data_IF_568464609457
#
_entry.id   IF_568464609457
#
_cell.length_a   1.000
_cell.length_b   1.000
_cell.length_c   1.000
_cell.angle_alpha   90.00
_cell.angle_beta   90.00
_cell.angle_gamma   90.00
#
_symmetry.space_group_name_H-M   'P 1'
#
loop_
_entity.id
_entity.type
_entity.pdbx_description
1 polymer ?
#
# COMPACT_ATOMS: atom_id res chain seq x y z
N UNK A 1 -37.10 19.08 -61.95
CA UNK A 1 -36.42 20.21 -61.89
C UNK A 1 -37.04 20.79 -60.76
N UNK A 2 -36.28 20.24 -59.14
CA UNK A 2 -34.86 19.85 -59.25
C UNK A 2 -35.41 18.98 -57.99
N UNK A 3 -34.60 18.02 -57.63
CA UNK A 3 -34.71 17.13 -56.56
C UNK A 3 -33.93 17.71 -55.41
N UNK A 4 -34.00 17.75 -54.05
CA UNK A 4 -32.68 18.15 -53.49
C UNK A 4 -33.49 17.12 -51.72
N UNK A 5 -32.73 15.64 -51.66
CA UNK A 5 -32.19 15.16 -50.53
C UNK A 5 -31.13 16.46 -49.53
N UNK A 6 -31.45 16.26 -48.62
CA UNK A 6 -30.27 16.55 -47.62
C UNK A 6 -30.29 15.68 -46.59
N UNK A 7 -29.40 14.73 -46.13
CA UNK A 7 -29.16 14.50 -45.11
C UNK A 7 -29.06 14.53 -44.27
N UNK A 8 -30.07 13.87 -42.98
CA UNK A 8 -29.41 14.13 -41.84
C UNK A 8 -28.10 13.59 -41.06
N UNK A 9 -27.45 13.95 -41.13
CA UNK A 9 -26.02 13.44 -40.41
C UNK A 9 -26.23 13.45 -39.26
N UNK A 10 -26.56 12.57 -38.37
CA UNK A 10 -26.67 12.41 -37.16
C UNK A 10 -25.12 12.68 -36.14
N UNK A 11 -25.46 13.30 -35.44
CA UNK A 11 -23.89 13.77 -34.47
C UNK A 11 -24.31 12.88 -33.15
N UNK A 12 -24.07 11.39 -33.03
CA UNK A 12 -24.36 10.73 -32.23
C UNK A 12 -23.24 9.55 -31.55
N UNK A 13 -21.74 9.38 -32.52
CA UNK A 13 -20.91 8.41 -32.08
C UNK A 13 -20.09 8.87 -30.89
N UNK A 14 -19.07 10.30 -31.31
CA UNK A 14 -18.10 10.49 -31.10
C UNK A 14 -18.25 11.02 -29.65
N UNK A 15 -19.28 12.03 -29.06
CA UNK A 15 -19.64 11.89 -27.85
C UNK A 15 -19.94 11.02 -27.11
N UNK A 16 -20.78 9.91 -27.31
CA UNK A 16 -21.13 8.63 -26.56
C UNK A 16 -19.66 8.18 -26.48
N UNK A 17 -18.21 7.55 -27.16
CA UNK A 17 -17.41 7.10 -27.05
C UNK A 17 -16.28 7.94 -25.72
N UNK A 18 -16.73 9.85 -25.98
CA UNK A 18 -15.61 10.23 -24.76
C UNK A 18 -16.04 9.70 -23.25
N UNK A 19 -17.50 9.93 -23.31
CA UNK A 19 -18.62 9.92 -22.10
C UNK A 19 -17.90 8.38 -21.76
N UNK A 20 -17.74 7.62 -22.63
CA UNK A 20 -17.51 5.90 -21.86
C UNK A 20 -16.05 5.58 -21.87
N UNK A 21 -15.23 7.20 -22.35
CA UNK A 21 -13.65 7.05 -21.68
C UNK A 21 -13.48 8.08 -20.30
N UNK A 22 -14.13 8.82 -20.37
CA UNK A 22 -14.52 9.35 -19.15
C UNK A 22 -14.64 8.95 -18.01
N UNK A 23 -15.84 8.22 -18.19
CA UNK A 23 -16.22 6.91 -16.65
C UNK A 23 -15.10 6.21 -16.28
N UNK A 24 -13.99 5.58 -17.39
CA UNK A 24 -13.39 4.21 -17.06
C UNK A 24 -12.21 4.96 -15.85
N UNK A 25 -12.22 6.58 -15.78
CA UNK A 25 -10.92 7.15 -15.12
C UNK A 25 -11.35 7.75 -14.15
N UNK A 26 -12.76 7.69 -13.63
CA UNK A 26 -12.89 7.90 -12.86
C UNK A 26 -12.75 6.50 -11.24
N UNK A 27 -12.07 7.27 -10.25
CA UNK A 27 -11.54 6.17 -9.31
C UNK A 27 -12.88 5.46 -9.07
N UNK A 28 -12.94 4.55 -8.80
CA UNK A 28 -14.01 4.14 -7.97
C UNK A 28 -13.92 4.05 -5.96
N UNK A 29 -14.44 5.10 -5.80
CA UNK A 29 -14.48 5.08 -4.07
C UNK A 29 -14.63 4.24 -3.26
N UNK A 30 -15.71 3.34 -4.12
CA UNK A 30 -16.50 1.85 -3.25
C UNK A 30 -14.99 0.67 -3.47
N UNK A 31 -14.40 0.68 -4.61
CA UNK A 31 -13.70 -0.17 -4.37
C UNK A 31 -11.87 -0.21 -3.89
N UNK A 32 -11.56 1.38 -3.51
CA UNK A 32 -10.66 1.83 -2.62
C UNK A 32 -10.74 1.39 -1.07
N UNK A 33 -12.61 1.95 -1.17
CA UNK A 33 -13.02 1.94 0.54
C UNK A 33 -12.99 0.29 0.99
N UNK A 34 -13.42 -0.52 -0.08
CA UNK A 34 -13.72 -2.01 0.03
C UNK A 34 -12.14 -2.97 0.50
N UNK A 35 -11.09 -2.24 -0.64
CA UNK A 35 -10.02 -2.77 -0.56
C UNK A 35 -9.26 -2.44 1.18
N UNK A 36 -9.46 -1.10 1.57
CA UNK A 36 -9.21 -0.71 3.22
C UNK A 36 -10.24 -1.19 4.22
N UNK A 37 -11.36 -1.54 3.68
CA UNK A 37 -11.59 -2.57 5.11
C UNK A 37 -11.40 -3.89 5.21
N UNK A 38 -11.10 -4.37 3.54
CA UNK A 38 -10.34 -5.81 3.82
C UNK A 38 -9.60 -5.86 4.56
N UNK A 39 -8.04 -4.78 4.32
CA UNK A 39 -6.65 -4.73 5.12
C UNK A 39 -6.67 -4.77 6.25
N UNK A 40 -7.94 -3.71 6.68
CA UNK A 40 -8.16 -3.76 8.45
C UNK A 40 -8.50 -4.75 8.75
N UNK A 41 -9.65 -5.98 8.28
CA UNK A 41 -10.03 -6.92 8.95
C UNK A 41 -8.81 -7.88 8.90
N UNK A 42 -8.38 -8.09 7.99
CA UNK A 42 -6.81 -9.35 7.97
C UNK A 42 -6.17 -8.28 8.84
N UNK A 43 -5.93 -7.40 9.33
CA UNK A 43 -5.13 -6.60 9.84
C UNK A 43 -5.58 -7.18 11.82
N UNK A 44 -6.85 -6.57 12.06
CA UNK A 44 -7.40 -7.58 13.22
C UNK A 44 -7.21 -8.48 13.48
N UNK A 45 -7.49 -9.53 12.55
CA UNK A 45 -7.45 -11.03 12.69
C UNK A 45 -6.21 -11.65 12.82
N UNK A 46 -5.12 -11.00 12.16
CA UNK A 46 -3.79 -11.16 12.68
C UNK A 46 -3.10 -10.77 14.19
N UNK A 47 -4.19 -9.37 14.67
CA UNK A 47 -3.64 -9.14 15.85
C UNK A 47 -4.47 -9.97 16.88
N UNK A 48 -5.77 -10.98 16.27
CA UNK A 48 -6.24 -11.40 17.34
C UNK A 48 -5.19 -12.72 17.73
N UNK A 49 -4.78 -13.35 16.31
CA UNK A 49 -4.30 -14.82 16.16
C UNK A 49 -2.95 -14.46 17.46
N UNK A 50 -2.37 -13.66 17.14
CA UNK A 50 -1.34 -12.93 17.98
C UNK A 50 -1.44 -13.16 19.33
N UNK A 51 -2.83 -12.71 19.84
CA UNK A 51 -2.86 -12.63 21.21
C UNK A 51 -3.54 -14.00 21.74
N UNK A 52 -3.98 -14.77 20.93
CA UNK A 52 -4.66 -15.98 21.39
C UNK A 52 -4.11 -16.73 21.41
N UNK A 53 -2.55 -16.83 20.24
CA UNK A 53 -1.91 -18.29 20.46
C UNK A 53 -0.40 -17.87 21.19
N UNK A 54 0.20 -18.72 20.23
CA UNK A 54 1.82 -19.03 21.50
C UNK A 54 2.70 -18.88 19.99
N UNK A 55 3.37 -18.20 19.11
CA UNK A 55 3.46 -17.81 18.09
C UNK A 55 5.23 -18.50 18.11
N UNK A 56 5.81 -19.37 17.47
CA UNK A 56 7.01 -19.74 17.63
C UNK A 56 8.38 -18.18 16.52
N UNK A 57 9.12 -18.92 16.76
CA UNK A 57 10.23 -17.57 16.06
C UNK A 57 10.06 -17.66 14.21
N UNK A 58 9.12 -18.44 13.54
CA UNK A 58 8.98 -18.26 12.66
C UNK A 58 7.71 -17.29 12.08
N UNK A 59 7.11 -17.76 13.16
CA UNK A 59 5.57 -16.44 12.87
C UNK A 59 6.03 -15.49 13.57
N UNK A 60 6.58 -15.26 14.49
CA UNK A 60 7.57 -13.92 15.05
C UNK A 60 8.27 -12.69 13.93
N UNK A 61 9.12 -13.75 13.29
CA UNK A 61 9.84 -13.16 12.26
C UNK A 61 8.65 -13.09 10.72
N UNK A 62 8.27 -14.03 10.45
CA UNK A 62 6.63 -13.42 9.71
C UNK A 62 6.38 -12.38 9.68
N UNK A 63 5.31 -12.40 10.74
CA UNK A 63 5.00 -11.03 12.02
C UNK A 63 5.51 -9.81 11.60
N UNK A 64 6.94 -9.56 12.30
CA UNK A 64 7.80 -8.61 11.71
C UNK A 64 7.98 -8.28 10.52
N UNK A 65 8.35 -8.82 9.48
CA UNK A 65 8.31 -8.82 8.09
C UNK A 65 7.18 -8.57 7.01
N UNK A 66 6.25 -8.76 7.81
CA UNK A 66 4.23 -8.34 7.25
C UNK A 66 4.59 -6.78 7.72
N UNK A 67 4.84 -6.56 9.29
CA UNK A 67 4.42 -5.39 9.35
C UNK A 67 5.12 -4.14 8.68
N UNK A 68 6.60 -4.63 8.62
CA UNK A 68 7.37 -3.81 7.92
C UNK A 68 6.92 -3.51 6.72
N UNK A 69 6.69 -4.72 6.04
CA UNK A 69 5.61 -4.49 4.54
C UNK A 69 4.32 -3.53 4.57
N UNK A 70 4.08 -3.66 5.11
CA UNK A 70 2.16 -3.04 5.41
C UNK A 70 2.48 -1.50 5.85
N UNK A 71 3.67 -1.74 6.14
CA UNK A 71 3.72 0.07 6.66
C UNK A 71 4.27 0.71 5.84
N UNK A 72 4.90 0.32 5.35
CA UNK A 72 5.58 0.90 3.87
C UNK A 72 4.87 1.00 2.87
N UNK A 73 4.00 -0.11 2.64
CA UNK A 73 2.43 0.01 1.56
C UNK A 73 1.53 1.01 1.88
N UNK A 74 1.66 1.80 3.50
CA UNK A 74 1.04 2.75 3.77
C UNK A 74 1.89 4.22 3.68
N UNK A 75 3.13 3.84 3.88
CA UNK A 75 3.31 5.06 3.20
C UNK A 75 3.60 5.44 1.68
N UNK A 76 3.48 4.15 1.01
CA UNK A 76 3.23 4.89 -0.59
C UNK A 76 2.34 5.30 -0.67
N UNK A 77 1.06 4.69 -0.02
CA UNK A 77 -0.90 4.82 -0.16
C UNK A 77 -0.79 6.35 0.22
N UNK A 78 -0.20 6.80 1.34
CA UNK A 78 -0.30 8.39 1.44
C UNK A 78 0.60 9.06 0.39
N UNK A 79 1.90 8.83 0.61
CA UNK A 79 2.45 9.60 -0.68
C UNK A 79 1.28 9.88 -1.89
N UNK A 80 0.70 8.75 -2.61
CA UNK A 80 -0.35 8.85 -3.53
C UNK A 80 -1.19 9.65 -3.35
N UNK A 81 -1.95 9.81 -1.81
CA UNK A 81 -2.78 10.90 -1.18
C UNK A 81 -1.99 11.82 -1.32
N UNK A 82 -0.85 12.26 -1.17
CA UNK A 82 -0.17 13.83 -0.99
C UNK A 82 -0.24 14.14 -2.75
N UNK A 83 -0.01 13.17 -3.33
CA UNK A 83 0.13 13.53 -5.03
C UNK A 83 -1.23 14.14 -5.59
N UNK A 84 -2.79 14.03 -4.71
CA UNK A 84 -4.03 14.03 -5.51
C UNK A 84 -4.59 15.41 -4.39
N UNK A 85 -3.48 15.75 -3.14
CA UNK A 85 -4.26 17.10 -2.23
C UNK A 85 -4.33 18.10 -3.30
N UNK A 86 -3.95 18.76 -4.43
CA UNK A 86 -3.86 19.90 -5.08
C UNK A 86 -5.43 20.31 -5.51
N UNK A 87 -6.23 18.50 -5.98
CA UNK A 87 -7.27 18.78 -6.25
C UNK A 87 -8.57 19.21 -5.64
N UNK A 88 -7.84 18.88 -4.38
CA UNK A 88 -9.28 19.55 -3.30
C UNK A 88 -9.01 20.82 -2.87
N UNK A 89 -8.14 22.07 -3.67
CA UNK A 89 -8.33 23.19 -3.59
C UNK A 89 -9.14 23.22 -4.55
N UNK A 90 -9.71 23.15 -5.49
CA UNK A 90 -10.51 23.42 -6.50
C UNK A 90 -12.00 23.24 -5.96
N UNK A 91 -12.07 22.54 -4.50
CA UNK A 91 -13.09 22.14 -4.27
C UNK A 91 -13.56 22.43 -2.75
N UNK A 92 -12.53 22.59 -1.84
CA UNK A 92 -12.15 23.46 -0.25
C UNK A 92 -11.35 24.44 -0.31
N UNK A 93 -10.62 24.97 -1.31
CA UNK A 93 -9.97 25.90 -1.45
C UNK A 93 -8.38 25.88 -0.81
N UNK A 94 -7.97 26.28 -1.23
CA UNK A 94 -6.43 26.48 -1.21
C UNK A 94 -5.71 26.22 1.33
N UNK A 95 -6.49 26.88 1.83
CA UNK A 95 -6.13 26.38 3.10
C UNK A 95 -6.19 25.24 3.60
N UNK A 96 -7.04 24.85 3.22
CA UNK A 96 -7.90 23.41 3.46
C UNK A 96 -7.09 22.56 2.85
N UNK A 97 -6.49 22.67 1.31
CA UNK A 97 -5.50 21.41 1.01
C UNK A 97 -4.36 21.53 1.33
N UNK A 98 -3.41 23.01 2.02
CA UNK A 98 -2.66 22.84 2.07
C UNK A 98 -2.25 22.13 3.81
N UNK A 99 -3.36 22.38 4.55
CA UNK A 99 -3.40 21.67 5.66
C UNK A 99 -3.28 20.09 5.92
N UNK A 100 -4.55 19.59 4.99
CA UNK A 100 -4.55 18.44 4.47
C UNK A 100 -3.10 17.69 4.04
N UNK A 101 -2.53 18.07 3.02
CA UNK A 101 -1.16 17.95 2.62
C UNK A 101 0.10 18.31 3.46
N UNK A 102 -0.21 19.21 4.41
CA UNK A 102 0.80 19.33 5.80
C UNK A 102 0.51 17.95 6.77
N UNK A 103 -0.40 17.31 7.08
CA UNK A 103 -0.99 16.68 7.81
C UNK A 103 -0.55 14.84 7.28
N UNK A 104 -0.95 14.25 5.88
CA UNK A 104 -0.28 13.98 4.93
C UNK A 104 1.13 13.29 4.97
N UNK A 105 1.94 14.53 5.41
CA UNK A 105 3.48 14.57 4.66
C UNK A 105 3.94 14.06 6.57
N UNK A 106 3.50 14.63 7.69
CA UNK A 106 3.80 13.93 8.81
C UNK A 106 3.90 12.38 8.96
N UNK A 107 2.44 12.32 8.34
CA UNK A 107 1.85 10.90 8.60
C UNK A 107 2.99 10.25 7.74
N UNK A 108 3.06 10.49 6.49
CA UNK A 108 3.93 9.77 5.53
C UNK A 108 5.61 9.46 6.24
N UNK A 109 6.37 10.92 7.01
CA UNK A 109 7.56 10.79 7.68
C UNK A 109 7.21 9.66 9.09
N UNK A 110 6.25 9.71 9.63
CA UNK A 110 6.07 8.54 10.42
C UNK A 110 6.18 7.32 10.46
N UNK A 111 5.22 6.90 9.43
CA UNK A 111 5.24 5.48 8.77
C UNK A 111 6.57 4.97 8.32
N UNK A 112 7.49 6.15 7.91
CA UNK A 112 8.58 6.10 6.74
C UNK A 112 9.94 5.26 7.97
N UNK A 113 9.44 6.36 9.04
CA UNK A 113 10.19 6.15 10.15
C UNK A 113 9.88 5.04 11.06
N UNK A 114 9.04 4.60 11.22
CA UNK A 114 8.51 3.19 11.76
C UNK A 114 8.95 1.79 10.71
N UNK A 115 8.64 2.80 9.56
CA UNK A 115 9.43 1.01 8.66
C UNK A 115 11.17 1.00 8.96
N UNK A 116 11.78 2.17 9.02
CA UNK A 116 13.14 2.10 9.78
C UNK A 116 13.00 1.37 10.61
N UNK A 117 12.63 1.58 12.06
CA UNK A 117 12.96 1.08 13.19
C UNK A 117 12.65 -0.60 13.09
N UNK A 118 12.12 -0.82 11.98
CA UNK A 118 11.75 -2.34 11.67
C UNK A 118 13.39 -2.73 11.11
N UNK A 119 14.05 -1.90 10.87
CA UNK A 119 14.75 -2.35 9.46
C UNK A 119 16.23 -3.42 10.37
N UNK A 120 16.44 -3.24 11.78
CA UNK A 120 17.70 -3.88 12.32
C UNK A 120 17.16 -5.29 12.92
N UNK A 121 15.73 -5.06 12.81
CA UNK A 121 15.11 -6.57 13.20
C UNK A 121 15.10 -7.27 12.51
N UNK A 122 14.80 -7.14 11.37
CA UNK A 122 14.43 -7.75 9.62
C UNK A 122 16.13 -8.01 9.45
N UNK A 123 17.13 -7.43 9.41
CA UNK A 123 18.77 -7.79 9.76
C UNK A 123 18.85 -8.91 10.11
N UNK A 124 18.47 -8.95 11.81
CA UNK A 124 19.31 -9.82 12.94
C UNK A 124 18.26 -11.06 12.84
N UNK A 125 16.84 -10.95 12.26
CA UNK A 125 16.13 -12.42 11.18
C UNK A 125 16.66 -12.65 10.26
N UNK A 126 17.57 -12.01 8.95
CA UNK A 126 18.21 -12.77 8.07
C UNK A 126 19.10 -13.51 8.25
N UNK A 127 20.16 -13.13 9.40
CA UNK A 127 21.20 -13.55 10.25
C UNK A 127 21.68 -14.94 10.81
N UNK A 128 20.20 -14.94 11.62
CA UNK A 128 19.49 -16.02 12.04
C UNK A 128 18.92 -17.07 11.11
N UNK A 129 19.02 -17.11 9.83
CA UNK A 129 18.23 -17.94 8.67
C UNK A 129 18.73 -19.26 9.44
N UNK A 130 18.06 -19.97 8.44
CA UNK A 130 18.27 -21.81 8.76
C UNK A 130 19.42 -22.56 8.02
N UNK A 131 20.52 -22.07 8.89
CA UNK A 131 21.66 -22.78 8.20
C UNK A 131 22.92 -22.20 8.47
N UNK A 132 22.65 -22.67 10.09
CA UNK A 132 24.31 -22.66 11.62
C UNK A 132 24.23 -23.83 12.06
N UNK A 133 23.50 -24.82 12.19
CA UNK A 133 23.66 -25.99 12.38
C UNK A 133 24.64 -26.87 12.07
N UNK A 134 25.65 -27.09 12.30
CA UNK A 134 26.45 -28.15 11.88
C UNK A 134 28.04 -28.59 11.69
N UNK A 135 29.19 -27.15 11.97
CA UNK A 135 29.72 -27.11 11.71
C UNK A 135 30.86 -26.84 13.71
N UNK A 136 30.59 -27.98 14.21
CA UNK A 136 31.49 -28.19 15.83
C UNK A 136 32.62 -28.37 15.05
N UNK A 137 33.96 -27.34 16.12
CA UNK A 137 35.14 -27.53 15.65
C UNK A 137 35.44 -29.05 16.17
N UNK A 138 35.46 -30.16 15.05
CA UNK A 138 36.55 -31.47 15.55
C UNK A 138 37.51 -31.55 16.58
N UNK A 139 37.56 -31.50 17.59
CA UNK A 139 38.07 -32.14 18.59
C UNK A 139 39.88 -33.16 18.02
N UNK A 140 40.44 -32.50 17.74
CA UNK A 140 41.51 -32.96 17.13
C UNK A 140 42.18 -33.82 18.46
N UNK A 141 41.52 -34.95 18.81
CA UNK A 141 42.14 -36.07 20.04
C UNK A 141 43.43 -36.43 19.21
N UNK A 142 44.75 -35.66 19.43
CA UNK A 142 45.91 -35.94 19.02
C UNK A 142 46.63 -36.71 20.33
N UNK A 143 46.14 -37.92 20.33
CA UNK A 143 46.66 -39.35 21.28
C UNK A 143 47.95 -38.93 20.42
N UNK A 144 49.31 -38.78 21.04
CA UNK A 144 50.55 -39.70 21.27
C UNK A 144 51.52 -38.72 21.55
#
# INVERSE_FOLDING_TARGET
>A
MTDTRHDGAAPTDAARTEVARADRTRIDGSRIGGALADARRRLADAATALRTGSPGAAEVSAVITGTHEVTTTLADLVQTLMDHTPALAERHGPQVSNEIHADLRALHGCLTTGALLLAPALDDLAETGPDRDGTAPRRREESR
#
